data_IF_301456311334
#
_entry.id   IF_301456311334
#
_cell.length_a   1.000
_cell.length_b   1.000
_cell.length_c   1.000
_cell.angle_alpha   90.00
_cell.angle_beta   90.00
_cell.angle_gamma   90.00
#
_symmetry.space_group_name_H-M   'P 1'
#
loop_
_entity.id
_entity.type
_entity.pdbx_description
1 polymer ?
#
# COMPACT_ATOMS: atom_id res chain seq x y z
N UNK A 1 21.17 13.78 2.31
CA UNK A 1 21.80 13.14 3.48
C UNK A 1 20.19 13.66 4.23
N UNK A 2 19.11 14.57 3.43
CA UNK A 2 18.01 14.09 4.21
C UNK A 2 16.98 13.13 4.63
N UNK A 3 17.10 12.94 3.51
CA UNK A 3 16.08 11.19 3.14
C UNK A 3 17.25 10.13 4.18
N UNK A 4 17.96 10.12 4.24
CA UNK A 4 19.02 8.88 5.17
C UNK A 4 18.35 8.52 6.64
N UNK A 5 17.90 9.30 7.22
CA UNK A 5 17.18 9.08 8.29
C UNK A 5 15.80 8.62 8.25
N UNK A 6 14.97 9.09 7.32
CA UNK A 6 13.99 8.25 7.12
C UNK A 6 13.57 6.97 7.54
N UNK A 7 14.78 5.85 6.91
CA UNK A 7 14.78 4.23 7.11
C UNK A 7 14.57 4.03 8.37
N UNK A 8 15.18 4.59 9.61
CA UNK A 8 14.55 4.68 11.08
C UNK A 8 13.60 5.23 11.34
N UNK A 9 13.13 6.17 10.70
CA UNK A 9 11.96 6.89 11.20
C UNK A 9 10.80 5.53 10.77
N UNK A 10 11.07 5.33 9.55
CA UNK A 10 10.01 4.38 9.66
C UNK A 10 10.19 2.89 10.07
N UNK A 11 11.84 3.07 10.35
CA UNK A 11 11.44 1.50 11.32
C UNK A 11 11.21 1.52 12.68
N UNK A 12 10.69 2.99 12.84
CA UNK A 12 10.33 2.72 15.15
C UNK A 12 8.99 3.52 14.40
N UNK A 13 8.14 3.43 13.38
CA UNK A 13 6.87 3.76 13.31
C UNK A 13 6.87 5.46 13.54
N UNK A 14 7.67 6.37 13.57
CA UNK A 14 7.68 7.96 13.12
C UNK A 14 7.18 8.25 11.85
N UNK A 15 6.35 7.77 10.90
CA UNK A 15 5.83 8.36 9.55
C UNK A 15 5.79 9.33 9.23
N UNK A 16 5.15 10.15 10.33
CA UNK A 16 5.03 11.78 10.10
C UNK A 16 6.82 12.57 9.63
N UNK A 17 7.65 12.33 10.59
CA UNK A 17 8.64 12.70 10.28
C UNK A 17 9.70 12.22 9.17
N UNK A 18 9.13 10.97 8.70
CA UNK A 18 9.69 10.30 7.39
C UNK A 18 8.84 11.10 6.14
N UNK A 19 8.06 11.83 6.36
CA UNK A 19 7.36 12.17 5.61
C UNK A 19 7.64 14.11 5.09
N UNK A 20 7.49 14.78 6.19
CA UNK A 20 8.49 16.04 6.37
C UNK A 20 10.09 15.85 6.16
N UNK A 21 10.75 14.89 6.19
CA UNK A 21 12.33 14.75 5.87
C UNK A 21 12.45 14.32 4.38
N UNK A 22 11.91 13.55 3.88
CA UNK A 22 11.35 13.81 2.48
C UNK A 22 11.18 14.36 1.98
N UNK A 23 9.75 15.20 2.38
CA UNK A 23 9.56 16.66 1.82
C UNK A 23 10.51 17.58 1.44
N UNK A 24 11.69 17.63 2.25
CA UNK A 24 12.87 18.40 2.35
C UNK A 24 13.76 17.98 1.23
N UNK A 25 14.15 16.53 1.53
CA UNK A 25 15.18 15.90 0.29
C UNK A 25 14.34 16.16 -1.00
N UNK A 26 12.89 16.12 -1.47
CA UNK A 26 12.66 16.39 -2.97
C UNK A 26 12.36 17.85 -3.26
N UNK A 27 12.50 18.55 -2.18
CA UNK A 27 12.33 20.41 -2.25
C UNK A 27 14.08 20.58 -2.84
N UNK A 28 15.02 19.92 -2.09
CA UNK A 28 16.35 19.87 -2.33
C UNK A 28 16.84 19.47 -3.77
N UNK A 29 16.13 18.53 -3.98
CA UNK A 29 16.38 17.86 -5.18
C UNK A 29 16.04 18.51 -6.43
N UNK A 30 14.48 18.92 -6.20
CA UNK A 30 13.89 19.96 -7.73
C UNK A 30 14.90 21.31 -7.50
N UNK A 31 15.31 21.86 -6.86
CA UNK A 31 16.17 22.43 -6.87
C UNK A 31 17.72 22.59 -7.85
N UNK A 32 18.29 21.15 -7.26
CA UNK A 32 19.40 20.69 -8.11
C UNK A 32 19.09 20.78 -9.46
N UNK A 33 17.94 20.17 -9.76
CA UNK A 33 18.13 19.55 -10.92
C UNK A 33 17.35 20.83 -11.85
N UNK A 34 17.00 21.57 -11.53
CA UNK A 34 16.37 22.87 -12.03
C UNK A 34 18.04 23.63 -12.52
N UNK A 35 19.31 23.24 -12.25
CA UNK A 35 20.40 24.04 -12.34
C UNK A 35 21.52 22.98 -13.16
N UNK A 36 21.39 21.74 -12.93
CA UNK A 36 22.31 20.26 -13.43
C UNK A 36 21.92 19.86 -13.97
N UNK A 37 22.13 19.31 -14.97
CA UNK A 37 21.55 17.84 -16.12
C UNK A 37 22.36 17.20 -15.07
N UNK A 38 21.09 15.99 -14.32
CA UNK A 38 21.38 15.32 -13.47
C UNK A 38 21.74 13.98 -14.38
N UNK A 39 22.36 13.26 -13.69
CA UNK A 39 22.83 11.68 -14.38
C UNK A 39 21.66 11.09 -14.06
N UNK A 40 21.34 10.18 -15.41
CA UNK A 40 20.28 9.00 -15.09
C UNK A 40 20.17 8.00 -13.87
N UNK A 41 21.51 7.89 -13.52
CA UNK A 41 21.84 7.25 -11.98
C UNK A 41 20.88 7.70 -10.95
N UNK A 42 21.06 8.76 -11.28
CA UNK A 42 20.68 9.93 -9.80
C UNK A 42 18.74 9.99 -9.61
N UNK A 43 18.57 9.51 -11.21
CA UNK A 43 16.83 9.74 -11.34
C UNK A 43 16.53 8.54 -10.30
N UNK A 44 17.30 6.70 -10.55
CA UNK A 44 16.75 6.27 -9.56
C UNK A 44 16.66 6.40 -7.79
N UNK A 45 17.87 7.15 -7.43
CA UNK A 45 17.37 7.74 -5.98
C UNK A 45 16.52 8.90 -5.62
N UNK A 46 16.20 10.20 -7.10
CA UNK A 46 14.90 10.71 -6.60
C UNK A 46 13.62 10.00 -6.80
N UNK A 47 13.68 8.62 -7.23
CA UNK A 47 12.36 8.29 -7.30
C UNK A 47 12.01 7.07 -5.95
N UNK A 48 13.23 6.91 -5.29
CA UNK A 48 13.58 6.40 -4.23
C UNK A 48 12.49 6.93 -2.94
N UNK A 49 13.32 8.25 -2.78
CA UNK A 49 12.50 9.10 -1.98
C UNK A 49 11.27 9.88 -1.78
N UNK A 50 11.06 9.96 -2.97
CA UNK A 50 9.74 9.93 -3.62
C UNK A 50 8.61 8.35 -3.47
N UNK A 51 8.83 8.06 -3.35
CA UNK A 51 8.56 6.56 -2.74
C UNK A 51 8.26 6.31 -0.74
N UNK A 52 9.25 6.68 -0.74
CA UNK A 52 9.93 6.90 0.61
C UNK A 52 8.44 7.54 1.39
N UNK A 53 8.59 8.87 0.60
CA UNK A 53 7.76 9.62 1.21
C UNK A 53 5.97 9.18 1.30
N UNK A 54 5.93 9.22 -0.25
CA UNK A 54 4.66 8.10 -0.30
C UNK A 54 4.22 7.07 0.61
N UNK A 55 5.26 6.21 0.58
CA UNK A 55 4.94 4.86 1.82
C UNK A 55 4.28 5.22 3.01
N UNK A 56 5.26 6.13 3.65
CA UNK A 56 5.08 7.22 4.96
C UNK A 56 3.90 7.67 5.34
N UNK A 57 3.60 8.37 3.78
CA UNK A 57 1.82 9.13 3.96
C UNK A 57 0.76 8.39 3.91
N UNK A 58 0.56 6.98 3.06
CA UNK A 58 -0.13 5.97 3.23
C UNK A 58 -0.16 5.50 4.69
N UNK A 59 0.57 5.29 5.34
CA UNK A 59 0.94 4.48 6.66
C UNK A 59 0.37 5.63 7.74
N UNK A 60 0.54 6.34 7.74
CA UNK A 60 0.10 8.05 9.20
C UNK A 60 -1.38 8.47 8.37
N UNK A 61 -2.00 7.92 7.28
CA UNK A 61 -2.99 8.54 6.83
C UNK A 61 -3.09 9.59 6.15
N UNK A 62 -2.13 10.09 5.71
CA UNK A 62 -2.17 11.50 5.07
C UNK A 62 -2.50 11.21 3.46
N UNK A 63 -3.21 11.18 2.87
CA UNK A 63 -3.75 11.03 1.49
C UNK A 63 -3.25 12.26 0.97
N UNK A 64 -3.22 13.68 0.89
CA UNK A 64 -2.91 14.60 0.09
C UNK A 64 -1.43 14.79 0.09
N UNK A 65 -0.56 13.87 0.84
CA UNK A 65 0.55 14.00 1.05
C UNK A 65 1.33 12.72 -0.23
N UNK A 66 0.51 11.71 0.44
CA UNK A 66 0.97 10.06 -1.26
C UNK A 66 0.28 10.46 -1.99
N UNK A 67 -0.86 11.42 -1.96
CA UNK A 67 -1.08 11.63 -4.11
C UNK A 67 -0.08 12.63 -4.77
N UNK A 68 0.16 13.50 -3.99
CA UNK A 68 1.20 14.59 -4.32
C UNK A 68 2.45 13.79 -4.90
N UNK A 69 2.71 12.76 -3.60
CA UNK A 69 4.02 11.98 -4.06
C UNK A 69 4.13 11.31 -5.05
N UNK A 70 2.84 10.52 -5.61
CA UNK A 70 2.48 9.44 -6.29
C UNK A 70 2.24 10.22 -7.56
N UNK A 71 1.89 11.78 -7.89
CA UNK A 71 2.33 12.53 -8.84
C UNK A 71 3.40 13.41 -9.39
N UNK A 72 4.33 12.88 -8.25
CA UNK A 72 5.47 13.40 -8.67
C UNK A 72 6.31 12.53 -9.25
N UNK A 73 5.99 10.94 -9.07
CA UNK A 73 6.03 9.88 -9.81
C UNK A 73 6.07 10.18 -11.11
N UNK A 74 4.73 10.34 -11.40
CA UNK A 74 4.54 10.13 -12.76
C UNK A 74 5.19 11.49 -13.58
N UNK A 75 5.77 12.47 -12.41
CA UNK A 75 6.46 13.53 -13.45
C UNK A 75 8.06 13.16 -13.92
N UNK A 76 8.21 12.39 -12.54
CA UNK A 76 9.75 11.82 -12.50
C UNK A 76 10.27 11.11 -13.65
N UNK A 77 9.27 9.82 -13.73
CA UNK A 77 9.25 8.44 -14.74
C UNK A 77 8.80 8.61 -15.95
N UNK A 78 9.32 9.56 -16.58
CA UNK A 78 9.20 9.96 -17.77
C UNK A 78 9.10 8.86 -19.03
N UNK A 79 8.86 9.11 -20.19
CA UNK A 79 9.46 8.18 -21.38
C UNK A 79 10.56 8.11 -21.75
N UNK A 80 10.88 9.27 -21.47
CA UNK A 80 12.60 9.33 -22.05
C UNK A 80 13.37 8.66 -20.91
N UNK A 81 13.03 8.82 -19.66
CA UNK A 81 13.82 8.24 -18.73
C UNK A 81 13.48 5.98 -19.02
N UNK A 82 12.29 5.96 -19.17
CA UNK A 82 11.79 4.64 -19.42
C UNK A 82 12.57 3.88 -20.84
N UNK A 83 12.80 5.01 -21.48
CA UNK A 83 13.30 4.41 -23.02
C UNK A 83 14.92 4.38 -22.72
N UNK A 84 15.67 4.73 -21.75
CA UNK A 84 17.20 4.09 -21.88
C UNK A 84 17.16 2.48 -21.11
N UNK A 85 17.84 2.06 -22.19
CA UNK A 85 18.41 0.69 -22.38
C UNK A 85 19.35 0.33 -21.59
N UNK A 86 20.53 1.05 -21.41
CA UNK A 86 21.72 1.21 -20.35
C UNK A 86 21.83 2.03 -19.52
N UNK A 87 21.72 2.04 -18.03
CA UNK A 87 20.70 0.55 -17.24
C UNK A 87 19.57 0.67 -17.97
N UNK A 88 19.09 -0.57 -17.96
CA UNK A 88 17.76 -1.12 -18.42
C UNK A 88 16.27 -0.35 -17.30
N UNK A 89 16.64 1.23 -17.58
CA UNK A 89 16.16 2.14 -16.78
C UNK A 89 14.24 1.81 -16.31
N UNK A 90 13.73 0.97 -17.35
CA UNK A 90 12.32 0.67 -17.34
C UNK A 90 12.04 -0.77 -16.19
N UNK A 91 13.33 -1.70 -16.32
CA UNK A 91 12.85 -2.37 -15.60
C UNK A 91 13.39 -2.52 -14.07
N UNK A 92 14.13 -1.19 -13.76
CA UNK A 92 14.55 -0.38 -12.25
C UNK A 92 13.24 0.76 -11.89
N UNK A 93 12.30 1.14 -12.75
CA UNK A 93 11.86 2.08 -12.10
C UNK A 93 10.40 2.14 -12.36
N UNK A 94 9.59 1.57 -13.75
CA UNK A 94 8.81 1.49 -14.25
C UNK A 94 7.34 1.30 -13.19
N UNK A 95 7.69 -0.28 -12.22
CA UNK A 95 6.93 -0.51 -10.86
C UNK A 95 6.26 0.91 -10.05
N UNK A 96 6.96 1.96 -10.38
CA UNK A 96 6.30 2.98 -9.28
C UNK A 96 5.64 3.88 -9.20
N UNK A 97 5.44 3.53 -10.88
CA UNK A 97 3.82 4.09 -11.69
C UNK A 97 2.85 3.70 -11.04
N UNK A 98 2.49 2.48 -10.82
CA UNK A 98 1.56 1.98 -10.20
C UNK A 98 1.38 2.15 -8.30
N UNK A 99 2.20 2.98 -7.95
CA UNK A 99 1.88 3.48 -6.94
C UNK A 99 0.24 4.30 -6.62
N UNK A 100 0.34 5.05 -7.60
CA UNK A 100 -0.89 6.06 -7.68
C UNK A 100 -2.11 5.17 -7.34
N UNK A 101 -2.27 3.64 -8.04
CA UNK A 101 -3.17 2.90 -7.82
C UNK A 101 -3.42 2.32 -6.55
N UNK A 102 -2.06 2.15 -5.48
CA UNK A 102 -1.85 1.46 -4.17
C UNK A 102 -2.69 2.35 -3.23
N UNK A 103 -2.16 3.79 -3.30
CA UNK A 103 -2.80 5.14 -2.61
C UNK A 103 -4.20 5.01 -3.05
N UNK A 104 -4.58 5.04 -4.32
CA UNK A 104 -5.65 5.07 -4.10
C UNK A 104 -7.20 3.89 -2.99
N UNK A 105 -6.20 3.29 -3.59
CA UNK A 105 -7.00 1.30 -2.90
C UNK A 105 -6.61 1.48 -0.92
N UNK A 106 -5.69 1.97 -0.72
CA UNK A 106 -5.41 2.63 0.60
C UNK A 106 -6.65 3.49 0.82
N UNK A 107 -6.98 4.49 0.53
CA UNK A 107 -7.97 5.44 1.14
C UNK A 107 -9.11 5.33 0.45
N UNK A 108 -9.63 4.14 -0.15
CA UNK A 108 -10.75 3.80 -0.42
C UNK A 108 -11.63 4.35 -2.23
N UNK A 109 -11.09 4.92 -3.00
CA UNK A 109 -10.85 6.05 -3.66
C UNK A 109 -11.59 5.15 -4.92
N UNK A 110 -12.77 4.09 -4.38
CA UNK A 110 -12.91 3.27 -5.66
C UNK A 110 -13.41 4.28 -7.24
N UNK A 111 -14.01 5.27 -7.26
CA UNK A 111 -14.81 5.96 -8.03
C UNK A 111 -13.29 6.33 -8.85
N UNK A 112 -12.40 7.29 -8.30
CA UNK A 112 -10.98 7.55 -8.99
C UNK A 112 -10.21 6.65 -9.64
N UNK A 113 -10.20 4.83 -9.45
CA UNK A 113 -9.75 3.63 -9.68
C UNK A 113 -10.31 3.47 -10.72
N UNK A 114 -11.37 3.61 -10.89
CA UNK A 114 -12.43 3.28 -11.90
C UNK A 114 -12.12 3.90 -13.42
N UNK A 115 -11.27 5.11 -12.71
CA UNK A 115 -11.49 6.70 -13.89
C UNK A 115 -9.55 6.41 -14.59
N UNK A 116 -9.09 5.75 -13.68
CA UNK A 116 -7.56 5.35 -14.10
C UNK A 116 -7.48 4.24 -15.70
N UNK A 117 -6.56 5.59 -16.75
CA UNK A 117 -6.42 5.09 -17.59
C UNK A 117 -5.23 3.85 -17.82
N UNK A 118 -5.44 2.91 -18.71
CA UNK A 118 -4.40 1.42 -18.58
C UNK A 118 -3.37 2.40 -19.96
N UNK A 119 -2.12 2.13 -19.47
CA UNK A 119 -1.62 2.69 -20.46
C UNK A 119 -1.45 1.85 -22.01
N UNK A 120 -1.47 2.48 -23.40
CA UNK A 120 -1.51 1.53 -23.96
C UNK A 120 0.14 0.86 -24.50
N UNK A 121 0.88 1.27 -24.47
CA UNK A 121 2.77 0.51 -24.82
C UNK A 121 2.30 -0.64 -23.36
N UNK A 122 1.99 -1.84 -23.49
CA UNK A 122 1.82 -2.89 -22.91
C UNK A 122 3.38 -3.34 -22.67
N UNK A 123 4.81 -3.18 -23.13
CA UNK A 123 5.60 -3.38 -23.11
C UNK A 123 6.52 -2.86 -22.00
N UNK A 124 6.55 -1.11 -22.23
CA UNK A 124 6.90 -0.75 -20.99
C UNK A 124 6.32 -0.77 -20.02
N UNK A 125 5.09 -0.33 -19.98
CA UNK A 125 4.28 -0.06 -18.86
C UNK A 125 3.69 -1.48 -18.41
N UNK A 126 3.94 -2.72 -18.29
CA UNK A 126 3.55 -3.97 -17.78
C UNK A 126 3.44 -4.06 -16.71
N UNK A 127 3.85 -3.80 -15.63
CA UNK A 127 3.37 -3.55 -14.09
C UNK A 127 2.59 -2.27 -13.86
N UNK A 128 2.89 -1.47 -14.29
CA UNK A 128 1.55 -0.49 -14.34
C UNK A 128 0.25 -0.79 -14.85
N UNK A 129 0.27 -1.22 -15.90
CA UNK A 129 -0.97 -1.89 -16.02
C UNK A 129 -1.83 -2.75 -15.33
N UNK A 130 -0.82 -3.85 -14.52
CA UNK A 130 -1.06 -4.97 -13.67
C UNK A 130 -1.30 -4.20 -12.14
N UNK A 131 -0.74 -3.27 -11.72
CA UNK A 131 -1.36 -2.43 -10.77
C UNK A 131 -2.65 -2.00 -10.67
N UNK A 132 -2.99 -1.35 -11.87
CA UNK A 132 -4.46 -0.60 -12.05
C UNK A 132 -5.50 -1.77 -12.47
N UNK A 133 -5.18 -2.71 -12.82
CA UNK A 133 -6.04 -4.07 -13.17
C UNK A 133 -6.27 -4.30 -11.72
N UNK A 134 -5.34 -4.75 -10.94
CA UNK A 134 -5.58 -5.28 -9.52
C UNK A 134 -6.28 -4.08 -8.81
N UNK A 135 -6.35 -2.80 -8.88
CA UNK A 135 -6.77 -1.68 -8.19
C UNK A 135 -8.81 -1.78 -8.22
N UNK A 136 -8.33 -1.91 -9.51
CA UNK A 136 -9.74 -1.81 -10.70
C UNK A 136 -10.72 -3.34 -9.63
N UNK A 137 -10.16 -3.98 -9.89
CA UNK A 137 -10.45 -5.44 -9.44
C UNK A 137 -11.16 -5.34 -8.35
N UNK A 138 -10.22 -4.65 -7.38
CA UNK A 138 -10.55 -4.73 -6.02
C UNK A 138 -11.50 -3.43 -5.68
N UNK A 139 -11.38 -2.24 -6.73
CA UNK A 139 -12.50 -1.64 -6.47
C UNK A 139 -14.11 -1.80 -6.98
N UNK A 140 -14.09 -2.40 -7.84
CA UNK A 140 -15.53 -3.18 -8.37
C UNK A 140 -15.79 -4.39 -7.23
N UNK A 141 -14.96 -5.17 -6.49
CA UNK A 141 -15.43 -6.26 -5.28
C UNK A 141 -16.04 -5.08 -4.54
N UNK A 142 -15.54 -3.91 -3.76
CA UNK A 142 -15.64 -3.62 -2.89
C UNK A 142 -17.42 -2.78 -3.19
N UNK A 143 -17.21 -2.20 -4.42
CA UNK A 143 -18.57 -1.92 -4.81
C UNK A 143 -19.79 -2.53 -5.46
N UNK A 144 -19.37 -3.85 -4.72
CA UNK A 144 -19.97 -4.90 -5.29
C UNK A 144 -20.85 -5.62 -6.67
N UNK A 145 -20.18 -4.97 -7.36
CA UNK A 145 -20.45 -5.37 -8.88
C UNK A 145 -18.90 -6.44 -9.07
N UNK A 146 -19.52 -8.09 -9.02
CA UNK A 146 -18.91 -9.22 -8.82
C UNK A 146 -18.37 -9.37 -10.21
N UNK A 147 -19.42 -9.05 -11.01
CA UNK A 147 -19.55 -9.88 -12.34
C UNK A 147 -18.30 -9.49 -13.31
N UNK A 148 -18.06 -8.17 -12.83
CA UNK A 148 -17.02 -7.14 -13.62
C UNK A 148 -15.83 -7.40 -12.71
N UNK A 149 -16.23 -7.50 -11.64
CA UNK A 149 -14.76 -7.81 -10.75
C UNK A 149 -13.69 -9.10 -11.42
N UNK A 150 -14.56 -10.49 -11.42
CA UNK A 150 -14.14 -11.39 -12.09
C UNK A 150 -13.68 -11.32 -13.46
N UNK A 151 -14.56 -10.33 -14.48
CA UNK A 151 -13.92 -10.53 -15.87
C UNK A 151 -12.40 -9.15 -15.53
N UNK A 152 -12.30 -8.61 -14.67
CA UNK A 152 -11.11 -7.82 -14.52
C UNK A 152 -9.95 -8.35 -13.56
N UNK A 153 -10.70 -9.53 -12.83
CA UNK A 153 -9.49 -9.90 -12.21
C UNK A 153 -8.53 -11.21 -12.81
N UNK A 154 -9.42 -11.48 -14.31
CA UNK A 154 -8.47 -12.48 -15.27
C UNK A 154 -8.24 -11.54 -16.70
N UNK A 155 -7.71 -10.06 -16.52
CA UNK A 155 -7.54 -9.49 -17.39
C UNK A 155 -5.88 -9.09 -16.65
N UNK A 156 -6.22 -9.37 -15.60
CA UNK A 156 -5.24 -8.82 -14.63
C UNK A 156 -4.08 -9.66 -14.52
N UNK A 157 -4.49 -10.99 -14.36
CA UNK A 157 -3.86 -12.38 -14.00
C UNK A 157 -2.86 -12.94 -15.87
N UNK A 158 -3.77 -11.95 -16.98
CA UNK A 158 -2.82 -11.95 -18.31
C UNK A 158 -1.86 -11.36 -18.16
N UNK A 159 -2.29 -9.73 -17.71
CA UNK A 159 -1.35 -8.75 -17.67
C UNK A 159 -0.36 -9.12 -16.63
N UNK A 160 -0.24 -9.79 -15.31
CA UNK A 160 0.47 -10.22 -14.43
C UNK A 160 1.30 -11.41 -15.01
N UNK A 161 0.90 -12.11 -15.95
CA UNK A 161 1.68 -13.61 -16.11
C UNK A 161 2.57 -12.92 -17.96
N UNK A 162 2.61 -11.43 -18.44
CA UNK A 162 3.28 -10.44 -18.99
C UNK A 162 4.79 -9.99 -18.49
N UNK A 163 4.33 -9.77 -17.58
CA UNK A 163 5.56 -9.20 -16.65
C UNK A 163 6.97 -10.31 -16.87
N UNK A 164 7.94 -9.20 -17.20
CA UNK A 164 9.17 -10.05 -17.60
C UNK A 164 10.06 -9.96 -16.10
N UNK A 165 10.33 -11.06 -15.68
CA UNK A 165 11.26 -11.30 -14.72
C UNK A 165 12.48 -10.53 -14.25
N UNK A 166 12.98 -9.79 -15.49
CA UNK A 166 14.00 -8.83 -15.34
C UNK A 166 13.61 -7.47 -14.33
N UNK A 167 11.97 -7.03 -14.66
CA UNK A 167 11.46 -6.02 -13.56
C UNK A 167 11.28 -6.54 -12.34
N UNK A 168 11.95 -5.29 -11.79
CA UNK A 168 12.47 -5.51 -10.21
C UNK A 168 11.61 -4.08 -9.51
N UNK A 169 10.93 -4.11 -8.76
CA UNK A 169 10.78 -3.64 -7.41
C UNK A 169 11.56 -2.49 -6.78
N UNK A 170 12.63 -3.14 -6.19
CA UNK A 170 13.55 -3.08 -5.48
C UNK A 170 14.55 -3.77 -5.47
N UNK A 171 15.98 -3.49 -5.43
CA UNK A 171 16.77 -4.84 -5.22
C UNK A 171 17.10 -5.16 -4.10
N UNK A 172 16.56 -6.76 -4.16
CA UNK A 172 16.24 -7.44 -5.19
C UNK A 172 14.93 -8.06 -5.44
N UNK A 173 14.23 -7.56 -5.02
CA UNK A 173 13.02 -8.30 -4.99
C UNK A 173 12.24 -7.73 -6.37
N UNK A 174 11.94 -8.98 -7.01
CA UNK A 174 11.28 -8.98 -7.97
C UNK A 174 9.93 -8.43 -8.76
N UNK A 175 9.55 -8.23 -9.59
CA UNK A 175 7.94 -7.46 -9.80
C UNK A 175 7.21 -8.64 -9.74
N UNK A 176 7.37 -10.15 -10.52
CA UNK A 176 6.51 -10.75 -10.24
C UNK A 176 6.01 -11.73 -8.93
N UNK A 177 6.90 -11.45 -8.00
CA UNK A 177 6.70 -12.00 -6.68
C UNK A 177 6.27 -10.73 -6.09
N UNK A 178 5.97 -9.90 -6.04
CA UNK A 178 5.27 -8.84 -5.35
C UNK A 178 3.68 -8.64 -6.53
N UNK A 179 3.45 -8.79 -7.51
CA UNK A 179 2.13 -9.58 -8.12
C UNK A 179 1.55 -10.56 -7.86
N UNK A 180 2.47 -11.51 -7.32
CA UNK A 180 1.73 -12.85 -6.43
C UNK A 180 0.54 -12.18 -5.44
N UNK A 181 1.73 -11.23 -4.31
CA UNK A 181 0.60 -11.01 -3.28
C UNK A 181 -0.48 -9.96 -3.44
N UNK A 182 -0.50 -9.24 -4.65
CA UNK A 182 -1.66 -8.43 -5.43
C UNK A 182 -2.72 -9.73 -6.38
N UNK A 183 -2.39 -10.82 -6.84
CA UNK A 183 -3.07 -11.84 -7.08
C UNK A 183 -3.75 -12.50 -5.67
N UNK A 184 -2.92 -12.54 -4.55
CA UNK A 184 -3.65 -13.63 -3.33
C UNK A 184 -4.85 -12.42 -2.94
N UNK A 185 -4.38 -11.29 -2.59
CA UNK A 185 -5.28 -10.56 -2.21
C UNK A 185 -6.46 -9.85 -3.02
N UNK A 186 -6.56 -9.62 -4.15
CA UNK A 186 -7.63 -9.91 -5.04
C UNK A 186 -8.59 -10.85 -5.47
N UNK A 187 -7.99 -12.26 -5.52
CA UNK A 187 -8.65 -12.85 -5.17
C UNK A 187 -9.30 -13.40 -3.44
N UNK A 188 -8.49 -13.05 -2.44
CA UNK A 188 -9.22 -13.45 -1.33
C UNK A 188 -10.06 -12.07 -1.14
N UNK A 189 -10.46 -11.11 -1.50
CA UNK A 189 -11.32 -9.87 -1.56
C UNK A 189 -12.82 -10.38 -2.49
N UNK A 190 -12.55 -10.69 -3.04
CA UNK A 190 -13.17 -11.04 -4.42
C UNK A 190 -14.59 -12.41 -3.69
N UNK A 191 -13.29 -13.52 -2.96
CA UNK A 191 -14.47 -14.25 -2.35
C UNK A 191 -15.13 -13.66 -1.48
N UNK A 192 -14.64 -13.22 -0.45
CA UNK A 192 -14.86 -12.42 0.79
C UNK A 192 -16.29 -11.47 -0.16
N UNK A 193 -16.57 -11.33 -0.65
CA UNK A 193 -17.66 -10.47 -1.97
C UNK A 193 -18.88 -11.89 -2.44
N UNK A 194 -18.11 -12.69 -2.56
CA UNK A 194 -18.96 -13.93 -2.77
C UNK A 194 -19.81 -14.42 -1.50
N UNK A 195 -18.79 -14.15 -0.66
CA UNK A 195 -19.88 -14.90 0.41
C UNK A 195 -18.83 -16.34 1.40
N UNK A 196 -18.31 -16.46 0.35
CA UNK A 196 -16.95 -17.72 0.38
C UNK A 196 -16.16 -17.46 1.81
N UNK A 197 -16.64 -16.96 3.10
CA UNK A 197 -15.37 -15.97 3.86
C UNK A 197 -14.32 -16.99 4.41
N UNK A 198 -14.47 -18.72 4.49
CA UNK A 198 -13.22 -19.33 4.86
C UNK A 198 -12.63 -19.46 3.61
N UNK A 199 -12.56 -19.47 2.33
CA UNK A 199 -11.93 -19.40 1.53
C UNK A 199 -11.19 -18.03 1.08
N UNK A 200 -11.94 -17.07 1.46
CA UNK A 200 -11.52 -15.77 1.68
C UNK A 200 -10.39 -15.18 2.65
N UNK A 201 -10.63 -16.16 3.80
CA UNK A 201 -9.76 -15.69 4.86
C UNK A 201 -8.58 -16.37 4.79
N UNK A 202 -8.57 -18.01 4.16
CA UNK A 202 -7.32 -18.20 4.08
C UNK A 202 -6.53 -17.88 2.73
N UNK A 203 -7.17 -17.41 1.86
CA UNK A 203 -6.47 -17.11 0.51
C UNK A 203 -5.76 -15.72 1.11
N UNK A 204 -6.33 -14.95 1.95
CA UNK A 204 -5.80 -13.35 2.39
C UNK A 204 -4.65 -13.74 3.52
N UNK A 205 -4.74 -14.76 4.04
CA UNK A 205 -3.37 -15.40 4.77
C UNK A 205 -2.52 -15.80 4.20
N UNK A 206 -2.61 -17.06 2.67
CA UNK A 206 -1.84 -16.88 1.79
C UNK A 206 -0.95 -15.87 1.46
N UNK A 207 -2.02 -14.61 1.03
CA UNK A 207 -1.33 -13.42 0.88
C UNK A 207 -0.29 -12.75 1.49
N UNK A 208 -0.58 -13.00 3.12
CA UNK A 208 0.31 -12.34 4.35
C UNK A 208 1.79 -13.11 4.30
N UNK A 209 1.70 -14.82 3.51
CA UNK A 209 2.50 -15.67 3.74
C UNK A 209 3.42 -14.97 2.50
N UNK A 210 2.97 -14.54 1.63
CA UNK A 210 3.98 -14.27 0.13
C UNK A 210 4.32 -13.03 0.40
N UNK A 211 3.63 -12.10 1.31
CA UNK A 211 4.25 -10.81 1.53
C UNK A 211 5.11 -10.77 2.50
N UNK A 212 4.99 -11.90 3.60
CA UNK A 212 6.54 -12.08 4.42
C UNK A 212 7.31 -12.95 3.82
N UNK A 213 7.56 -13.33 2.89
CA UNK A 213 8.32 -13.86 1.75
C UNK A 213 9.30 -12.65 1.21
N UNK A 214 8.45 -11.91 0.97
CA UNK A 214 9.27 -10.85 -0.19
C UNK A 214 10.94 -10.69 0.68
N UNK A 215 11.70 -10.39 0.19
CA UNK A 215 13.35 -9.58 0.20
C UNK A 215 13.10 -8.39 1.19
N UNK A 216 13.56 -8.11 2.29
CA UNK A 216 13.40 -6.81 2.74
C UNK A 216 13.68 -5.47 2.34
N UNK A 217 13.26 -4.50 1.79
CA UNK A 217 13.04 -3.36 0.94
C UNK A 217 12.61 -2.10 2.03
N UNK A 218 12.98 -1.18 1.98
CA UNK A 218 12.69 0.21 2.70
C UNK A 218 12.34 1.42 1.36
N UNK A 219 11.29 1.82 0.95
CA UNK A 219 9.85 1.17 1.71
C UNK A 219 9.64 -0.48 0.83
N UNK A 220 8.98 -0.92 1.61
CA UNK A 220 8.31 -2.35 1.63
C UNK A 220 7.77 -2.50 -0.05
N UNK A 221 8.06 -3.90 -0.58
CA UNK A 221 7.91 -3.95 -1.73
C UNK A 221 6.38 -4.04 -1.99
N UNK A 222 5.30 -4.55 -0.83
CA UNK A 222 4.13 -4.13 -0.80
C UNK A 222 3.84 -3.07 -0.39
N UNK A 223 3.42 -2.48 -0.97
CA UNK A 223 2.71 -1.17 -0.16
C UNK A 223 1.24 -1.34 1.18
N UNK A 224 0.57 -1.68 1.13
CA UNK A 224 -0.65 -2.21 1.75
C UNK A 224 -0.66 -3.25 2.31
N UNK A 225 -0.31 -3.41 3.58
CA UNK A 225 -0.06 -4.52 4.36
C UNK A 225 -1.13 -5.64 4.69
N UNK A 226 -0.96 -6.50 3.98
CA UNK A 226 -2.45 -7.83 3.69
C UNK A 226 -3.43 -7.79 5.10
N UNK A 227 -2.38 -7.83 5.93
CA UNK A 227 -2.70 -7.44 7.50
C UNK A 227 -4.07 -6.81 8.05
N UNK A 228 -3.88 -5.68 7.08
CA UNK A 228 -4.49 -4.38 7.52
C UNK A 228 -6.50 -4.95 7.12
N UNK A 229 -5.95 -5.71 5.79
CA UNK A 229 -7.44 -6.16 4.69
C UNK A 229 -8.01 -7.45 5.60
N UNK A 230 -6.64 -8.37 6.05
CA UNK A 230 -7.45 -9.71 6.61
C UNK A 230 -8.06 -8.96 7.89
N UNK A 231 -7.77 -8.16 8.60
CA UNK A 231 -7.91 -7.59 10.02
C UNK A 231 -9.08 -6.83 9.85
N UNK A 232 -9.15 -6.00 9.12
CA UNK A 232 -10.24 -5.76 8.67
C UNK A 232 -12.13 -6.44 8.21
N UNK A 233 -11.71 -7.28 7.57
CA UNK A 233 -12.88 -8.19 7.03
C UNK A 233 -12.58 -9.28 8.47
N UNK A 234 -12.07 -9.80 8.89
CA UNK A 234 -12.16 -10.54 10.28
C UNK A 234 -12.87 -9.47 10.97
N UNK A 235 -13.13 -8.36 11.48
CA UNK A 235 -13.39 -7.75 12.36
C UNK A 235 -15.39 -7.18 11.50
N UNK A 236 -15.12 -7.06 10.24
CA UNK A 236 -16.97 -7.37 10.02
C UNK A 236 -17.60 -8.73 10.01
N UNK A 237 -16.83 -9.56 10.25
CA UNK A 237 -17.85 -10.94 10.48
C UNK A 237 -17.56 -11.02 12.03
N UNK A 238 -17.21 -10.27 12.66
CA UNK A 238 -17.49 -10.21 14.16
C UNK A 238 -16.09 -11.59 14.81
N UNK A 239 -15.35 -11.67 13.71
CA UNK A 239 -14.05 -12.36 13.99
C UNK A 239 -13.08 -11.88 14.91
N UNK A 240 -13.22 -11.07 16.08
CA UNK A 240 -12.95 -10.06 17.06
C UNK A 240 -11.23 -10.62 17.40
N UNK A 241 -11.27 -12.22 18.02
CA UNK A 241 -9.77 -12.49 18.28
C UNK A 241 -9.05 -12.91 17.21
N UNK A 242 -9.31 -12.98 16.37
CA UNK A 242 -8.54 -13.81 15.28
C UNK A 242 -7.73 -11.82 14.26
N UNK A 243 -8.62 -10.85 14.30
CA UNK A 243 -8.41 -9.86 14.01
C UNK A 243 -7.24 -9.49 15.19
N UNK A 244 -7.42 -9.58 16.56
CA UNK A 244 -6.74 -9.21 17.68
C UNK A 244 -5.46 -9.76 17.00
N UNK A 245 -5.02 -11.43 16.84
CA UNK A 245 -3.68 -11.52 16.53
C UNK A 245 -3.40 -11.19 15.72
N UNK A 246 -3.72 -10.40 14.05
CA UNK A 246 -3.50 -9.89 12.92
C UNK A 246 -2.61 -8.29 13.16
N UNK A 247 -3.24 -7.88 13.61
CA UNK A 247 -2.67 -6.70 14.59
C UNK A 247 -1.79 -6.12 15.09
N UNK A 248 -1.69 -7.39 16.27
CA UNK A 248 -0.77 -7.71 17.23
C UNK A 248 0.77 -7.94 16.33
N UNK A 249 0.57 -8.86 15.26
CA UNK A 249 1.95 -9.20 14.45
C UNK A 249 2.21 -7.69 13.47
N UNK A 250 0.78 -7.47 12.97
CA UNK A 250 1.08 -6.12 12.73
C UNK A 250 1.90 -5.39 12.78
N UNK A 251 1.66 -4.92 14.30
CA UNK A 251 2.48 -4.00 15.15
C UNK A 251 3.34 -3.69 15.97
N UNK A 252 4.14 -5.36 15.34
CA UNK A 252 5.12 -6.23 16.10
C UNK A 252 4.63 -6.28 18.04
N UNK A 253 3.28 -6.37 18.38
CA UNK A 253 3.14 -6.75 19.57
C UNK A 253 3.11 -7.78 20.07
N UNK A 254 3.42 -9.39 18.81
CA UNK A 254 3.05 -10.34 18.91
C UNK A 254 4.63 -11.04 19.21
N UNK A 255 4.59 -11.89 20.42
CA UNK A 255 5.88 -12.40 21.10
C UNK A 255 7.36 -12.77 19.81
N UNK A 256 6.97 -13.27 19.06
CA UNK A 256 7.65 -13.77 18.43
C UNK A 256 7.86 -13.87 17.05
N UNK A 257 6.92 -12.06 16.64
CA UNK A 257 6.80 -11.84 15.26
C UNK A 257 8.09 -10.93 15.49
N UNK A 258 8.78 -11.37 13.72
CA UNK A 258 10.14 -10.76 13.33
C UNK A 258 9.95 -9.20 13.08
N UNK A 259 10.83 -8.28 14.07
CA UNK A 259 10.93 -6.78 13.76
C UNK A 259 11.01 -6.36 13.09
N UNK A 260 11.65 -6.56 11.66
CA UNK A 260 11.66 -6.72 10.36
C UNK A 260 10.80 -6.21 9.47
N UNK A 261 9.44 -7.74 10.03
CA UNK A 261 8.33 -7.14 9.04
C UNK A 261 7.08 -6.18 9.79
N UNK A 262 7.19 -6.02 11.14
CA UNK A 262 6.51 -5.32 12.14
C UNK A 262 6.18 -3.71 11.39
N UNK A 263 4.85 -3.02 11.26
CA UNK A 263 4.80 -1.65 10.98
C UNK A 263 4.59 -0.85 12.13
N UNK A 264 5.10 -1.03 13.10
CA UNK A 264 4.54 -0.15 14.47
C UNK A 264 4.16 1.31 14.06
N UNK A 265 3.30 1.36 15.10
CA UNK A 265 2.70 2.83 15.42
C UNK A 265 1.90 3.13 13.74
N UNK A 266 1.78 2.38 12.97
CA UNK A 266 0.35 3.23 11.83
C UNK A 266 -0.51 2.96 11.81
N UNK A 267 -1.18 3.99 11.74
CA UNK A 267 -2.87 4.31 12.32
C UNK A 267 -3.43 3.51 11.76
N UNK A 268 -3.33 2.64 11.02
CA UNK A 268 -4.60 1.67 10.38
C UNK A 268 -4.72 0.30 11.46
N UNK A 269 -2.96 -0.31 11.55
CA UNK A 269 -2.88 -1.06 12.81
C UNK A 269 -3.65 -0.89 14.09
N UNK A 270 -3.20 0.38 14.63
CA UNK A 270 -3.61 1.17 15.71
C UNK A 270 -5.25 1.17 15.96
N UNK A 271 -5.28 1.55 15.17
CA UNK A 271 -7.14 1.89 15.11
C UNK A 271 -7.66 0.71 14.77
N UNK A 272 -7.17 -0.82 14.30
CA UNK A 272 -7.69 -1.84 14.01
C UNK A 272 -7.46 -2.99 15.42
N UNK A 273 -6.75 -2.56 16.19
CA UNK A 273 -6.34 -3.21 17.38
C UNK A 273 -7.14 -2.55 18.37
N UNK A 274 -7.59 -1.54 18.61
CA UNK A 274 -8.38 -0.30 19.41
C UNK A 274 -9.35 -1.37 19.08
N UNK A 275 -10.25 -1.28 18.07
CA UNK A 275 -11.39 -2.01 18.32
C UNK A 275 -11.70 -3.21 18.38
N UNK A 276 -10.70 -3.98 17.80
CA UNK A 276 -10.58 -4.93 19.00
C UNK A 276 -10.87 -5.64 20.41
N UNK A 277 -9.50 -4.76 21.26
CA UNK A 277 -10.14 -4.53 22.54
C UNK A 277 -11.29 -4.36 23.03
N UNK A 278 -11.78 -3.12 22.38
CA UNK A 278 -13.20 -2.28 22.94
C UNK A 278 -14.38 -3.47 22.67
N UNK A 279 -14.48 -4.24 20.92
CA UNK A 279 -15.18 -5.01 21.14
C UNK A 279 -15.22 -6.14 22.01
N UNK A 280 -14.09 -6.33 22.45
CA UNK A 280 -13.89 -7.82 23.39
C UNK A 280 -13.82 -7.18 25.34
N UNK A 281 -13.85 -5.80 25.31
CA UNK A 281 -13.83 -5.58 26.48
C UNK A 281 -12.88 -5.21 27.60
N UNK A 282 -11.78 -5.46 26.84
CA UNK A 282 -10.52 -5.29 27.46
C UNK A 282 -10.05 -3.91 27.62
N UNK A 283 -10.71 -3.32 28.83
CA UNK A 283 -10.84 -1.81 28.57
C UNK A 283 -9.38 -1.06 28.97
N UNK A 284 -8.71 -2.48 29.74
CA UNK A 284 -7.13 -1.87 30.17
C UNK A 284 -6.12 -1.58 28.77
N UNK A 285 -6.30 -2.40 27.97
CA UNK A 285 -5.51 -3.03 26.72
C UNK A 285 -5.67 -1.89 25.61
N UNK A 286 -6.93 -0.99 25.80
CA UNK A 286 -7.32 -0.32 24.87
C UNK A 286 -6.88 1.00 25.24
N UNK A 287 -7.21 1.44 26.18
CA UNK A 287 -6.50 2.83 27.12
C UNK A 287 -5.00 2.65 26.97
N UNK A 288 -4.02 1.43 26.81
CA UNK A 288 -2.90 1.48 26.47
C UNK A 288 -2.38 1.63 25.26
N UNK A 289 -2.96 1.46 24.12
CA UNK A 289 -2.75 1.84 22.65
C UNK A 289 -3.65 3.08 22.29
N UNK A 290 -4.32 3.94 23.38
CA UNK A 290 -5.65 4.42 22.28
C UNK A 290 -4.50 5.90 22.70
N UNK A 291 -3.43 6.34 23.42
CA UNK A 291 -2.55 7.26 23.18
C UNK A 291 -1.58 7.60 22.08
N UNK A 292 -1.11 5.95 21.72
CA UNK A 292 -0.21 6.28 20.32
C UNK A 292 -0.98 6.32 19.40
N UNK A 293 -2.55 5.37 19.23
CA UNK A 293 -3.54 5.42 18.57
C UNK A 293 -3.82 7.09 18.07
N UNK A 294 -4.21 8.09 18.87
CA UNK A 294 -4.34 9.34 19.03
C UNK A 294 -3.49 10.00 18.50
N UNK A 295 -2.12 10.18 18.94
CA UNK A 295 -0.82 10.49 17.69
C UNK A 295 -1.25 10.20 16.61
N UNK A 296 -1.32 9.27 16.45
CA UNK A 296 -1.00 8.25 15.24
C UNK A 296 -2.52 9.02 13.98
N UNK A 297 -3.48 9.19 14.85
CA UNK A 297 -4.70 10.13 14.10
C UNK A 297 -4.81 11.67 13.91
N UNK A 298 -3.65 12.13 14.77
CA UNK A 298 -3.55 13.32 14.63
C UNK A 298 -2.69 13.83 13.30
N UNK A 299 -2.24 13.01 12.59
CA UNK A 299 -1.42 13.26 11.62
C UNK A 299 -2.07 12.76 10.36
N UNK A 300 -3.21 12.27 10.59
CA UNK A 300 -4.10 11.88 9.48
C UNK A 300 -4.60 13.17 8.84
N UNK A 301 -4.75 12.65 7.63
CA UNK A 301 -5.79 14.41 7.00
C UNK A 301 -7.14 13.82 6.26
N UNK A 302 -7.52 12.31 6.46
CA UNK A 302 -8.41 11.42 6.35
C UNK A 302 -9.24 11.24 7.69
N UNK A 303 -10.56 10.69 7.58
CA UNK A 303 -11.14 10.38 9.03
C UNK A 303 -10.51 8.66 8.76
N UNK A 304 -10.07 8.03 9.98
CA UNK A 304 -9.66 6.85 10.12
C UNK A 304 -10.73 5.82 10.51
N UNK A 305 -12.08 5.27 10.09
CA UNK A 305 -12.74 4.64 10.24
C UNK A 305 -12.61 3.34 11.06
N UNK A 306 -11.61 2.79 10.07
CA UNK A 306 -11.59 1.13 9.75
C UNK A 306 -9.75 0.86 9.45
N UNK A 307 -9.64 -0.15 9.57
CA UNK A 307 -7.96 -0.32 9.18
C UNK A 307 -7.85 -0.66 7.55
N UNK A 308 -9.36 -1.47 6.88
CA UNK A 308 -8.99 -1.03 5.79
C UNK A 308 -10.46 -0.83 5.19
N UNK A 309 -10.63 0.22 4.13
CA UNK A 309 -11.61 0.86 3.49
C UNK A 309 -12.61 -0.21 2.69
N UNK A 310 -11.91 -1.34 2.53
CA UNK A 310 -12.62 -2.52 1.85
C UNK A 310 -13.73 -2.86 2.86
N UNK A 311 -13.83 -2.81 3.90
CA UNK A 311 -15.15 -2.62 5.15
C UNK A 311 -16.04 -1.65 4.97
N UNK A 312 -17.71 -2.88 4.10
CA UNK A 312 -18.40 -2.40 3.99
C UNK A 312 -18.87 -1.38 5.17
N UNK A 313 -19.03 -1.81 6.25
CA UNK A 313 -19.69 -1.15 7.43
C UNK A 313 -19.31 0.27 7.24
N UNK A 314 -17.85 0.25 7.13
CA UNK A 314 -17.00 1.53 7.40
C UNK A 314 -17.38 3.04 6.26
N UNK A 315 -18.43 2.41 5.22
CA UNK A 315 -18.95 3.24 3.96
C UNK A 315 -20.07 4.09 4.32
N UNK A 316 -21.26 3.34 5.10
CA UNK A 316 -22.38 3.53 5.22
C UNK A 316 -22.34 4.57 6.57
N UNK A 317 -21.53 4.70 7.39
CA UNK A 317 -21.72 6.03 8.16
C UNK A 317 -21.12 7.34 7.85
N UNK A 318 -20.11 7.45 6.81
CA UNK A 318 -20.11 9.03 5.99
C UNK A 318 -20.69 9.52 4.91
N UNK A 319 -22.27 8.95 5.10
CA UNK A 319 -23.65 9.24 4.79
C UNK A 319 -24.31 10.62 5.20
N UNK A 320 -24.39 10.82 6.64
CA UNK A 320 -24.73 11.16 7.52
C UNK A 320 -24.51 12.92 7.68
N UNK A 321 -23.87 14.02 6.53
CA UNK A 321 -23.46 14.86 7.09
C UNK A 321 -23.61 15.80 5.41
N UNK A 322 -24.34 15.94 4.60
CA UNK A 322 -24.24 17.26 3.47
C UNK A 322 -25.26 18.19 4.42
#
# INVERSE_FOLDING_TARGET
MLHMPTHIDVAVGDYRRSVDSNHEAIVADDKYFAREDASIQYAAYRVHYICAKLYAAMMSGRFTDAMSAAEKLEQVIDTKLLSVTIPPMADFVESFLGSKAHVLVRFGRWEEILRLQLPTDRSIYCVTRASILYARGLALSALGQIPEAEAVQIEFEAARAAVPTSRLNSIPCKEVDVLGVASAMLAGELEYRKGNYDTAFSTLRRAIELEDALPYSDPPPWMQPVRHALGGLLLEQNRVGEAEVVFREDLGMARDFPRRRAKLNNVWGLHGLYECFTRSGKIEEALFIQSSRDIALASADVPVTTSCYCRRSAVGETRCCS
#
